data_IF_448102909118
#
_entry.id   IF_448102909118
#
_cell.length_a   1.000
_cell.length_b   1.000
_cell.length_c   1.000
_cell.angle_alpha   90.00
_cell.angle_beta   90.00
_cell.angle_gamma   90.00
#
_symmetry.space_group_name_H-M   'P 1'
#
loop_
_entity.id
_entity.type
_entity.pdbx_description
1 polymer ?
#
# COMPACT_ATOMS: atom_id res chain seq x y z
N UNK A 1 1.63 -0.66 13.19
CA UNK A 1 0.54 -0.94 14.53
C UNK A 1 -0.17 0.56 15.15
N UNK A 2 0.32 1.30 15.40
CA UNK A 2 -0.02 2.86 15.78
C UNK A 2 -1.11 2.87 14.47
N UNK A 3 -1.10 2.70 13.21
CA UNK A 3 -1.83 3.46 12.25
C UNK A 3 -3.44 2.28 12.52
N UNK A 4 -3.48 1.03 13.25
CA UNK A 4 -4.36 0.30 13.66
C UNK A 4 -5.15 0.95 15.17
N UNK A 5 -3.96 1.46 16.47
CA UNK A 5 -4.50 2.03 17.19
C UNK A 5 -4.93 3.24 17.57
N UNK A 6 -5.19 4.28 15.99
CA UNK A 6 -5.42 5.44 16.04
C UNK A 6 -6.69 5.51 15.49
N UNK A 7 -6.91 4.45 14.36
CA UNK A 7 -8.37 4.23 13.94
C UNK A 7 -9.75 3.83 15.17
N UNK A 8 -8.92 2.61 16.05
CA UNK A 8 -9.75 2.39 17.09
C UNK A 8 -10.22 3.15 17.43
N UNK A 9 -8.63 4.18 18.25
CA UNK A 9 -9.28 5.43 19.11
C UNK A 9 -10.26 6.49 18.39
N UNK A 10 -10.38 6.61 17.21
CA UNK A 10 -11.37 7.67 16.23
C UNK A 10 -13.01 6.89 16.37
N UNK A 11 -12.98 5.02 15.87
CA UNK A 11 -13.90 4.63 15.96
C UNK A 11 -14.33 4.24 16.70
N UNK A 12 -14.15 3.89 17.60
CA UNK A 12 -14.89 3.26 19.27
C UNK A 12 -16.00 4.78 19.52
N UNK A 13 -15.25 5.72 20.01
CA UNK A 13 -16.46 6.86 20.53
C UNK A 13 -17.16 7.40 19.16
N UNK A 14 -16.58 7.22 18.07
CA UNK A 14 -17.53 7.49 16.37
C UNK A 14 -19.19 6.38 17.19
N UNK A 15 -19.20 4.95 17.35
CA UNK A 15 -19.53 4.72 16.80
C UNK A 15 -20.56 4.30 17.84
N UNK A 16 -19.92 4.64 19.15
CA UNK A 16 -20.85 5.02 20.81
C UNK A 16 -21.84 6.11 20.57
N UNK A 17 -21.08 7.25 19.49
CA UNK A 17 -22.12 8.10 19.76
C UNK A 17 -23.12 7.66 18.36
N UNK A 18 -22.99 6.79 17.33
CA UNK A 18 -23.74 6.59 16.57
C UNK A 18 -25.09 5.57 17.20
N UNK A 19 -24.37 5.13 18.22
CA UNK A 19 -25.72 3.98 19.37
C UNK A 19 -26.64 4.75 20.10
N UNK A 20 -25.99 5.64 20.55
CA UNK A 20 -26.69 6.28 21.48
C UNK A 20 -27.70 7.61 20.75
N UNK A 21 -27.10 7.93 19.61
CA UNK A 21 -27.93 8.80 18.72
C UNK A 21 -29.15 7.58 18.41
N UNK A 22 -29.03 6.29 17.84
CA UNK A 22 -29.76 5.37 17.47
C UNK A 22 -30.95 5.36 18.77
N UNK A 23 -30.40 4.91 19.91
CA UNK A 23 -31.47 4.79 21.08
C UNK A 23 -32.30 6.11 21.82
N UNK A 24 -31.73 7.01 20.92
CA UNK A 24 -32.07 8.11 21.80
C UNK A 24 -33.57 8.64 20.53
N UNK A 25 -33.09 8.70 19.96
CA UNK A 25 -33.76 8.82 18.18
C UNK A 25 -35.12 7.19 17.81
N UNK A 26 -35.31 6.71 18.83
CA UNK A 26 -36.31 5.37 18.37
C UNK A 26 -37.27 5.94 18.20
N UNK A 27 -37.99 7.25 18.41
CA UNK A 27 -39.10 7.46 17.71
C UNK A 27 -39.72 7.76 16.06
N UNK A 28 -40.50 6.94 15.59
CA UNK A 28 -41.18 7.31 14.32
C UNK A 28 -41.19 8.70 13.89
N UNK A 29 -40.66 8.60 12.43
CA UNK A 29 -40.60 10.68 12.32
C UNK A 29 -40.96 10.17 10.69
N UNK A 30 -41.89 11.30 10.13
CA UNK A 30 -42.16 10.75 8.98
C UNK A 30 -40.98 11.39 8.50
N UNK A 31 -40.84 10.49 7.13
CA UNK A 31 -39.77 10.82 6.21
C UNK A 31 -40.19 10.74 5.10
N UNK A 32 -39.90 11.81 4.04
CA UNK A 32 -40.06 11.85 2.68
C UNK A 32 -39.22 11.57 2.10
N UNK A 33 -39.23 11.04 0.62
CA UNK A 33 -37.94 10.84 -0.15
C UNK A 33 -37.96 10.99 -1.98
N UNK A 34 -38.62 12.16 -1.62
CA UNK A 34 -38.91 12.83 -2.88
C UNK A 34 -37.63 13.28 -3.74
N UNK A 35 -37.35 12.76 -4.52
CA UNK A 35 -35.58 13.50 -5.64
C UNK A 35 -36.54 14.54 -6.52
N UNK A 36 -37.47 14.06 -7.03
CA UNK A 36 -37.99 15.09 -8.15
C UNK A 36 -39.62 15.13 -7.98
N UNK A 37 -40.23 15.47 -7.09
CA UNK A 37 -41.98 15.65 -7.06
C UNK A 37 -42.30 16.97 -5.93
N UNK A 38 -43.36 17.68 -6.35
CA UNK A 38 -44.24 18.30 -5.93
C UNK A 38 -45.35 18.19 -4.94
N UNK A 39 -45.60 16.73 -4.87
CA UNK A 39 -46.74 16.09 -3.93
C UNK A 39 -45.83 14.80 -3.28
N UNK A 40 -46.09 14.33 -1.97
CA UNK A 40 -45.11 13.33 -1.15
C UNK A 40 -45.43 12.26 -1.74
N UNK A 41 -45.25 11.14 -2.35
CA UNK A 41 -44.95 10.16 -3.26
C UNK A 41 -44.66 9.01 -2.43
N UNK A 42 -43.40 9.06 -1.44
CA UNK A 42 -42.74 8.30 -0.90
C UNK A 42 -42.82 9.00 0.74
N UNK A 43 -43.56 8.75 1.23
CA UNK A 43 -43.92 8.98 2.79
C UNK A 43 -43.92 7.89 3.44
N UNK A 44 -43.08 7.93 4.25
CA UNK A 44 -42.70 6.53 5.36
C UNK A 44 -42.34 6.93 6.71
N UNK A 45 -43.00 6.46 8.09
CA UNK A 45 -42.94 6.38 9.10
C UNK A 45 -41.54 5.63 9.64
N UNK A 46 -40.71 5.62 10.06
CA UNK A 46 -39.39 5.24 10.03
C UNK A 46 -39.01 5.73 11.32
N UNK A 47 -38.36 4.84 12.40
CA UNK A 47 -37.31 5.78 13.46
C UNK A 47 -36.03 6.38 11.78
N UNK A 48 -35.36 7.29 12.49
CA UNK A 48 -34.88 8.71 11.55
C UNK A 48 -33.43 7.53 11.99
N UNK A 49 -33.07 7.18 13.17
CA UNK A 49 -31.51 6.51 12.99
C UNK A 49 -31.53 5.05 11.82
N UNK A 50 -32.98 4.78 11.02
CA UNK A 50 -32.65 3.55 10.07
C UNK A 50 -32.56 4.60 8.71
N UNK A 51 -33.05 5.45 8.95
CA UNK A 51 -32.37 6.08 7.72
C UNK A 51 -30.73 6.92 7.16
N UNK A 52 -30.61 7.32 8.87
CA UNK A 52 -29.39 7.88 8.90
C UNK A 52 -28.15 6.33 8.54
N UNK A 53 -28.30 5.33 9.14
CA UNK A 53 -27.88 3.90 8.82
C UNK A 53 -27.77 3.56 7.45
N UNK A 54 -28.81 3.35 6.98
CA UNK A 54 -29.12 3.02 5.64
C UNK A 54 -28.36 3.76 4.95
N UNK A 55 -28.36 5.25 4.87
CA UNK A 55 -26.96 6.43 4.19
C UNK A 55 -25.54 5.84 4.66
N UNK A 56 -25.70 5.79 5.85
CA UNK A 56 -23.56 5.72 6.19
C UNK A 56 -23.56 4.20 5.60
N UNK A 57 -24.01 3.05 5.68
CA UNK A 57 -24.25 2.24 4.86
C UNK A 57 -23.62 2.22 3.49
N UNK A 58 -24.56 3.00 2.86
CA UNK A 58 -24.81 3.76 1.48
C UNK A 58 -23.46 3.91 0.82
N UNK A 59 -22.69 5.04 1.76
CA UNK A 59 -22.39 6.08 1.63
C UNK A 59 -20.71 5.43 1.59
N UNK A 60 -20.20 3.94 3.05
CA UNK A 60 -19.41 3.46 3.09
C UNK A 60 -18.86 2.58 1.83
N UNK A 61 -20.28 1.49 1.78
CA UNK A 61 -19.81 0.85 0.64
C UNK A 61 -19.67 1.65 -0.67
N UNK A 62 -20.00 2.37 -1.19
CA UNK A 62 -19.84 3.82 -2.23
C UNK A 62 -18.06 4.08 -1.82
N UNK A 63 -17.91 4.80 -0.88
CA UNK A 63 -16.38 5.23 -0.63
C UNK A 63 -15.53 3.73 -0.34
N UNK A 64 -15.65 2.64 -0.06
CA UNK A 64 -14.83 1.21 0.11
C UNK A 64 -14.94 0.88 -1.59
N UNK A 65 -16.17 0.93 -2.16
CA UNK A 65 -15.45 0.54 -3.75
C UNK A 65 -14.50 1.59 -4.42
N UNK A 66 -14.86 2.48 -4.48
CA UNK A 66 -13.89 3.61 -5.00
C UNK A 66 -12.48 3.52 -4.22
N UNK A 67 -12.30 3.41 -3.01
CA UNK A 67 -11.14 3.01 -2.97
C UNK A 67 -10.32 2.02 -3.44
N UNK A 68 -11.30 0.72 -3.19
CA UNK A 68 -11.14 -0.55 -3.95
C UNK A 68 -10.57 0.22 -5.32
N UNK A 69 -11.08 0.58 -6.16
CA UNK A 69 -10.62 1.65 -7.78
C UNK A 69 -9.64 1.98 -7.55
N UNK A 70 -9.38 2.23 -6.54
CA UNK A 70 -8.18 3.24 -6.47
C UNK A 70 -6.81 2.61 -6.07
N UNK A 71 -6.89 1.87 -5.40
CA UNK A 71 -5.77 0.71 -4.91
C UNK A 71 -5.67 -0.42 -5.74
N UNK A 72 -6.72 -0.86 -6.55
CA UNK A 72 -6.55 -1.59 -7.61
C UNK A 72 -5.20 -1.67 -8.59
N UNK A 73 -5.49 -0.12 -8.94
CA UNK A 73 -4.54 -0.20 -10.20
C UNK A 73 -3.10 0.06 -9.23
N UNK A 74 -2.67 0.23 -8.36
CA UNK A 74 -1.66 0.31 -7.66
C UNK A 74 -1.00 -1.17 -7.21
N UNK A 75 -1.94 -2.04 -7.25
CA UNK A 75 -1.53 -3.42 -7.17
C UNK A 75 -1.00 -4.23 -8.71
N UNK A 76 -1.35 -3.65 -9.63
CA UNK A 76 -0.52 -3.86 -10.95
C UNK A 76 0.61 -3.32 -11.05
N UNK A 77 0.96 -2.16 -10.72
CA UNK A 77 2.02 -1.17 -10.94
C UNK A 77 3.20 -1.81 -9.89
N UNK A 78 3.01 -2.35 -8.30
CA UNK A 78 3.26 -3.42 -7.69
C UNK A 78 4.14 -4.87 -8.24
N UNK A 79 3.30 -5.18 -8.91
CA UNK A 79 3.78 -6.40 -9.28
C UNK A 79 4.74 -6.17 -10.62
N UNK A 80 4.85 -4.96 -11.39
CA UNK A 80 5.54 -4.72 -12.49
C UNK A 80 7.25 -3.83 -11.66
N UNK A 81 6.87 -3.56 -10.65
CA UNK A 81 8.18 -2.71 -9.93
C UNK A 81 8.80 -3.87 -9.68
N UNK A 82 8.38 -4.71 -9.07
CA UNK A 82 8.91 -5.93 -8.17
C UNK A 82 9.92 -6.97 -9.43
N UNK A 83 9.21 -7.37 -10.66
CA UNK A 83 9.66 -7.66 -11.80
C UNK A 83 11.58 -6.75 -11.91
N UNK A 84 10.63 -5.53 -12.44
CA UNK A 84 11.78 -4.58 -12.66
C UNK A 84 12.80 -4.70 -11.41
N UNK A 85 12.59 -4.91 -10.23
CA UNK A 85 14.17 -4.67 -9.25
C UNK A 85 14.68 -6.04 -9.63
N UNK A 86 13.94 -7.47 -9.53
CA UNK A 86 14.61 -8.44 -9.93
C UNK A 86 15.72 -8.05 -11.05
N UNK A 87 14.91 -7.93 -12.91
CA UNK A 87 16.27 -7.75 -13.34
C UNK A 87 16.92 -6.64 -13.48
N UNK A 88 16.85 -5.75 -12.46
CA UNK A 88 18.15 -4.70 -12.52
C UNK A 88 19.16 -5.63 -11.39
N UNK A 89 18.49 -6.29 -10.95
CA UNK A 89 19.58 -7.37 -9.17
C UNK A 89 20.10 -7.96 -10.75
N UNK A 90 19.99 -8.97 -11.74
CA UNK A 90 20.34 -10.12 -11.92
C UNK A 90 21.40 -8.82 -13.06
N UNK A 91 20.63 -7.99 -13.68
CA UNK A 91 21.86 -7.12 -14.68
C UNK A 91 23.21 -6.65 -13.98
N UNK A 92 22.99 -6.39 -12.67
CA UNK A 92 23.69 -5.89 -11.31
C UNK A 92 24.89 -7.19 -11.17
N UNK A 93 24.64 -8.50 -10.77
CA UNK A 93 25.02 -9.19 -10.84
C UNK A 93 25.82 -9.78 -11.90
N UNK A 94 25.43 -9.99 -12.89
CA UNK A 94 25.88 -9.93 -14.12
C UNK A 94 27.07 -9.46 -14.43
N UNK A 95 27.09 -7.78 -14.44
CA UNK A 95 28.00 -6.90 -14.60
C UNK A 95 29.32 -7.13 -13.44
N UNK A 96 28.78 -7.51 -12.28
CA UNK A 96 29.68 -7.33 -11.03
C UNK A 96 30.58 -8.88 -11.50
N UNK A 97 30.18 -10.19 -11.79
CA UNK A 97 30.64 -11.47 -12.24
C UNK A 97 31.85 -11.31 -13.54
N UNK A 98 31.15 -10.59 -14.62
CA UNK A 98 32.06 -10.24 -15.81
C UNK A 98 33.38 -9.24 -15.39
N UNK A 99 33.19 -7.74 -14.32
CA UNK A 99 33.92 -7.21 -13.72
C UNK A 99 35.22 -8.22 -13.24
N UNK A 100 34.30 -9.19 -12.52
CA UNK A 100 35.53 -10.31 -11.61
C UNK A 100 36.08 -11.14 -12.17
N UNK A 101 35.72 -11.42 -13.57
CA UNK A 101 36.22 -12.24 -14.58
C UNK A 101 37.68 -11.55 -15.09
N UNK A 102 37.55 -10.16 -15.72
CA UNK A 102 38.56 -9.20 -16.29
C UNK A 102 39.60 -8.91 -15.33
N UNK A 103 39.31 -8.54 -13.94
CA UNK A 103 39.72 -8.55 -12.45
C UNK A 103 41.17 -9.74 -12.52
N UNK A 104 40.43 -10.91 -12.87
CA UNK A 104 41.33 -12.44 -12.70
C UNK A 104 41.88 -12.84 -13.80
N UNK A 105 41.60 -12.49 -14.99
CA UNK A 105 41.95 -12.84 -16.35
C UNK A 105 43.06 -11.93 -16.02
N UNK A 106 42.93 -10.33 -16.42
CA UNK A 106 43.73 -9.37 -15.71
C UNK A 106 45.34 -9.81 -14.88
N UNK A 107 44.70 -10.61 -13.44
CA UNK A 107 46.02 -10.76 -12.88
C UNK A 107 46.82 -12.06 -13.19
N UNK A 108 46.01 -12.97 -13.81
CA UNK A 108 46.41 -14.40 -14.49
C UNK A 108 47.48 -13.95 -15.50
N UNK A 109 47.15 -12.98 -16.03
CA UNK A 109 47.91 -12.14 -17.44
C UNK A 109 49.33 -11.41 -16.93
N UNK A 110 48.91 -10.50 -15.83
CA UNK A 110 50.57 -10.18 -15.05
C UNK A 110 51.19 -11.25 -14.94
N UNK A 111 52.38 -11.27 -15.67
CA UNK A 111 53.30 -12.59 -15.50
C UNK A 111 53.85 -12.46 -13.78
N UNK A 112 53.93 -13.17 -13.17
CA UNK A 112 54.36 -13.19 -12.14
C UNK A 112 55.90 -13.16 -12.19
N UNK A 113 55.75 -11.66 -11.47
CA UNK A 113 57.13 -11.55 -11.23
C UNK A 113 57.90 -12.45 -10.20
N UNK A 114 58.45 -13.08 -10.83
CA UNK A 114 59.34 -14.42 -10.14
C UNK A 114 60.18 -14.01 -10.28
N UNK A 115 60.26 -13.45 -8.48
CA UNK A 115 61.13 -12.74 -7.83
C UNK A 115 62.61 -13.51 -8.50
N UNK A 116 63.34 -12.95 -9.56
CA UNK A 116 64.68 -12.11 -9.85
C UNK A 116 65.31 -11.80 -8.89
N UNK A 117 65.45 -12.26 -7.81
CA UNK A 117 66.49 -12.03 -6.62
C UNK A 117 67.95 -11.35 -7.31
N UNK A 118 67.66 -10.55 -6.99
CA UNK A 118 68.72 -9.62 -8.21
C UNK A 118 70.00 -10.29 -7.11
N UNK A 119 71.48 -10.92 -7.44
CA UNK A 119 72.30 -11.99 -6.98
C UNK A 119 72.86 -10.70 -6.52
N UNK A 120 72.92 -10.42 -5.21
CA UNK A 120 73.77 -9.41 -4.34
C UNK A 120 75.03 -9.46 -4.64
N UNK A 121 76.03 -8.74 -5.23
CA UNK A 121 77.42 -8.98 -5.35
C UNK A 121 78.34 -9.25 -3.97
N UNK A 122 78.60 -10.88 -3.87
CA UNK A 122 79.60 -10.89 -2.71
C UNK A 122 81.07 -10.27 -2.75
N UNK A 123 81.05 -9.04 -1.58
CA UNK A 123 82.47 -8.41 -1.51
C UNK A 123 83.60 -9.16 -1.01
N UNK A 124 84.59 -9.00 -1.37
CA UNK A 124 85.91 -10.00 -0.95
C UNK A 124 86.66 -9.79 0.16
#
# INVERSE_FOLDING_TARGET
MISRFLSFVILVPLAILIVVFCVANRAPVTVSLDPFGTLPQFVYQIPLFLALMAALIVGTVIGGIGTWFTQAHYRSAAWKRRQEIDRLKREADDARERLRQERESRAAALPHATGTALAAPRPV
#
